data_IF_131727449291
#
_entry.id   IF_131727449291
#
_cell.length_a   1.000
_cell.length_b   1.000
_cell.length_c   1.000
_cell.angle_alpha   90.00
_cell.angle_beta   90.00
_cell.angle_gamma   90.00
#
_symmetry.space_group_name_H-M   'P 1'
#
loop_
_entity.id
_entity.type
_entity.pdbx_description
1 polymer ?
#
# COMPACT_ATOMS: atom_id res chain seq x y z
N UNK A 1 2.32 -13.50 10.94
CA UNK A 1 1.52 -13.81 9.80
C UNK A 1 0.44 -15.08 10.63
N UNK A 2 0.72 -15.93 11.28
CA UNK A 2 -0.18 -16.82 11.70
C UNK A 2 -1.20 -16.08 12.68
N UNK A 3 -1.06 -15.09 13.23
CA UNK A 3 -2.04 -14.81 14.34
C UNK A 3 -3.21 -14.53 13.73
N UNK A 4 -2.63 -13.24 12.73
CA UNK A 4 -3.88 -13.19 11.34
C UNK A 4 -4.70 -13.92 10.56
N UNK A 5 -3.93 -15.23 10.45
CA UNK A 5 -4.43 -15.95 10.05
C UNK A 5 -5.90 -16.87 10.40
N UNK A 6 -5.14 -17.10 11.88
CA UNK A 6 -6.26 -17.76 12.81
C UNK A 6 -7.35 -16.90 13.48
N UNK A 7 -6.82 -15.84 13.45
CA UNK A 7 -8.04 -14.28 13.58
C UNK A 7 -9.32 -14.84 12.33
N UNK A 8 -8.60 -14.92 11.20
CA UNK A 8 -9.41 -14.44 10.10
C UNK A 8 -10.32 -16.02 10.14
N UNK A 9 -9.59 -16.99 10.17
CA UNK A 9 -10.35 -18.46 10.25
C UNK A 9 -11.58 -18.36 10.88
N UNK A 10 -11.31 -18.03 12.40
CA UNK A 10 -12.19 -17.88 13.41
C UNK A 10 -13.25 -16.99 13.10
N UNK A 11 -13.32 -15.71 12.79
CA UNK A 11 -13.93 -14.93 12.34
C UNK A 11 -15.00 -15.24 10.98
N UNK A 12 -14.34 -16.34 9.99
CA UNK A 12 -15.00 -16.46 8.98
C UNK A 12 -16.14 -17.53 9.27
N UNK A 13 -15.11 -18.94 10.32
CA UNK A 13 -16.16 -19.59 10.68
C UNK A 13 -17.59 -19.08 11.77
N UNK A 14 -16.87 -18.26 12.15
CA UNK A 14 -18.10 -18.05 13.14
C UNK A 14 -19.38 -17.28 12.43
N UNK A 15 -18.99 -16.68 11.31
CA UNK A 15 -19.78 -15.88 9.84
C UNK A 15 -20.43 -16.81 9.46
N UNK A 16 -19.90 -17.82 9.03
CA UNK A 16 -20.82 -19.24 8.24
C UNK A 16 -21.85 -19.88 9.20
N UNK A 17 -21.66 -19.55 10.37
CA UNK A 17 -22.14 -20.82 11.39
C UNK A 17 -23.66 -19.80 11.60
N UNK A 18 -23.94 -18.58 11.96
CA UNK A 18 -24.43 -17.54 11.74
C UNK A 18 -25.71 -17.30 10.42
N UNK A 19 -25.36 -17.17 9.72
CA UNK A 19 -25.59 -17.00 8.33
C UNK A 19 -25.05 -17.82 6.82
N UNK A 20 -25.76 -18.80 6.88
CA UNK A 20 -25.49 -20.06 5.81
C UNK A 20 -26.10 -19.87 4.61
N UNK A 21 -27.54 -18.55 4.61
CA UNK A 21 -27.86 -18.47 3.83
C UNK A 21 -27.60 -17.08 2.57
N UNK A 22 -26.76 -17.35 1.65
CA UNK A 22 -25.83 -16.22 0.83
C UNK A 22 -27.18 -15.62 -0.11
N UNK A 23 -28.48 -15.59 -0.11
CA UNK A 23 -29.60 -15.12 -0.76
C UNK A 23 -29.90 -13.93 -0.34
N UNK A 24 -29.49 -13.67 1.15
CA UNK A 24 -30.77 -12.60 1.27
C UNK A 24 -30.00 -11.03 1.18
N UNK A 25 -28.16 -11.45 0.99
CA UNK A 25 -27.39 -10.05 0.51
C UNK A 25 -27.14 -9.84 -0.86
N UNK A 26 -28.15 -9.12 -1.24
CA UNK A 26 -28.11 -8.25 -2.43
C UNK A 26 -26.88 -7.63 -2.45
N UNK A 27 -26.57 -6.78 -1.02
CA UNK A 27 -25.84 -5.44 -1.24
C UNK A 27 -24.15 -5.79 -0.39
N UNK A 28 -23.30 -5.77 -0.98
CA UNK A 28 -22.31 -6.79 0.18
C UNK A 28 -21.41 -5.47 0.83
N UNK A 29 -21.79 -3.97 0.64
CA UNK A 29 -21.55 -2.78 1.29
C UNK A 29 -22.17 -2.87 3.14
N UNK A 30 -23.62 -3.12 2.70
CA UNK A 30 -25.05 -3.04 3.73
C UNK A 30 -24.70 -3.99 4.88
N UNK A 31 -24.28 -5.35 4.44
CA UNK A 31 -24.38 -6.70 5.19
C UNK A 31 -23.45 -5.94 6.64
N UNK A 32 -22.71 -5.72 6.88
CA UNK A 32 -21.84 -5.86 7.91
C UNK A 32 -22.17 -5.03 9.14
N UNK A 33 -23.24 -3.69 8.34
CA UNK A 33 -23.48 -2.73 9.75
C UNK A 33 -24.85 -3.22 9.91
N UNK A 34 -25.51 -4.09 9.02
CA UNK A 34 -26.89 -4.53 9.60
C UNK A 34 -26.90 -5.72 10.36
N UNK A 35 -25.81 -6.69 10.46
CA UNK A 35 -25.69 -7.83 11.10
C UNK A 35 -24.97 -7.54 12.55
N UNK A 36 -24.35 -6.25 12.84
CA UNK A 36 -24.27 -5.69 13.62
C UNK A 36 -25.16 -5.16 14.29
N UNK A 37 -26.44 -4.25 13.77
CA UNK A 37 -27.52 -3.78 14.25
C UNK A 37 -28.28 -4.91 14.96
N UNK A 38 -28.74 -6.13 14.39
CA UNK A 38 -28.99 -7.45 14.68
C UNK A 38 -28.54 -7.98 15.75
N UNK A 39 -27.67 -8.03 16.00
CA UNK A 39 -27.12 -8.53 17.07
C UNK A 39 -27.13 -7.83 18.25
N UNK A 40 -26.22 -6.47 18.33
CA UNK A 40 -26.11 -5.27 19.23
C UNK A 40 -26.90 -4.02 19.48
N UNK A 41 -27.87 -3.85 18.82
CA UNK A 41 -28.98 -2.83 18.75
C UNK A 41 -28.18 -1.30 18.26
N UNK A 42 -28.90 -0.82 18.33
CA UNK A 42 -28.10 0.82 17.31
C UNK A 42 -26.84 1.25 17.59
N UNK A 43 -26.73 1.50 19.40
CA UNK A 43 -25.48 1.89 19.83
C UNK A 43 -24.48 0.65 19.61
N UNK A 44 -24.38 -0.34 19.40
CA UNK A 44 -23.52 -1.35 18.72
C UNK A 44 -22.59 -0.94 17.48
N UNK A 45 -23.87 -0.64 16.53
CA UNK A 45 -23.90 -0.35 15.00
C UNK A 45 -22.97 0.91 15.10
N UNK A 46 -23.20 1.98 15.75
CA UNK A 46 -22.61 3.17 15.47
C UNK A 46 -21.57 3.29 15.96
N UNK A 47 -20.90 2.23 17.24
CA UNK A 47 -19.82 1.96 17.19
C UNK A 47 -18.45 1.17 16.55
N UNK A 48 -18.99 0.23 15.76
CA UNK A 48 -18.59 -0.42 14.74
C UNK A 48 -17.95 -0.03 13.83
N UNK A 49 -19.51 0.82 13.22
CA UNK A 49 -19.27 1.99 11.63
C UNK A 49 -18.16 2.76 12.11
N UNK A 50 -18.03 3.48 13.37
CA UNK A 50 -17.16 4.78 14.00
C UNK A 50 -15.73 3.82 13.58
N UNK A 51 -15.57 3.00 14.53
CA UNK A 51 -14.43 2.58 14.39
C UNK A 51 -14.08 1.71 13.13
N UNK A 52 -14.30 0.47 12.46
CA UNK A 52 -14.37 0.72 11.05
C UNK A 52 -13.81 1.89 9.95
N UNK A 53 -14.74 2.80 10.04
CA UNK A 53 -13.78 4.33 10.10
C UNK A 53 -13.21 4.75 10.05
N UNK A 54 -12.59 5.03 11.25
CA UNK A 54 -11.73 5.05 11.76
C UNK A 54 -10.38 4.22 11.38
N UNK A 55 -9.75 3.13 11.13
CA UNK A 55 -9.30 2.47 10.51
C UNK A 55 -9.19 2.25 9.46
N UNK A 56 -10.34 2.59 8.44
CA UNK A 56 -10.05 2.84 7.19
C UNK A 56 -9.05 3.95 6.76
N UNK A 57 -9.56 5.11 7.38
CA UNK A 57 -8.90 6.38 7.46
C UNK A 57 -7.77 6.23 7.80
N UNK A 58 -7.18 5.67 8.90
CA UNK A 58 -5.46 5.49 9.39
C UNK A 58 -5.06 4.92 8.48
N UNK A 59 -5.57 3.74 7.92
CA UNK A 59 -5.12 2.96 6.33
C UNK A 59 -4.69 3.41 5.39
N UNK A 60 -5.79 4.33 4.72
CA UNK A 60 -5.40 5.11 3.54
C UNK A 60 -4.54 6.21 3.77
N UNK A 61 -4.58 7.17 4.44
CA UNK A 61 -3.53 7.69 4.97
C UNK A 61 -1.76 7.34 4.61
N UNK A 62 -1.73 6.12 5.58
CA UNK A 62 -0.26 5.59 5.21
C UNK A 62 0.06 4.75 4.02
N UNK A 63 -1.59 4.31 3.73
CA UNK A 63 -0.64 3.92 2.01
C UNK A 63 -0.27 4.91 1.12
N UNK A 64 -1.21 6.46 1.48
CA UNK A 64 -0.80 7.83 0.42
C UNK A 64 0.79 7.70 0.59
N UNK A 65 0.94 8.10 1.84
CA UNK A 65 2.15 8.62 2.39
C UNK A 65 3.42 7.50 2.12
N UNK A 66 3.54 6.27 2.08
CA UNK A 66 4.03 5.01 1.79
C UNK A 66 4.27 5.48 0.31
N UNK A 67 2.84 5.11 -1.01
CA UNK A 67 3.11 5.39 -2.26
C UNK A 67 4.10 6.73 -2.77
N UNK A 68 3.75 7.96 -2.08
CA UNK A 68 4.48 9.19 -2.62
C UNK A 68 6.03 8.89 -2.10
N UNK A 69 6.45 8.43 -0.80
CA UNK A 69 8.06 8.05 -0.51
C UNK A 69 8.39 6.92 -1.36
N UNK A 70 8.26 5.82 -2.05
CA UNK A 70 8.50 4.98 -3.34
C UNK A 70 8.62 5.87 -4.36
N UNK A 71 7.39 6.74 -4.64
CA UNK A 71 7.86 7.61 -6.01
C UNK A 71 9.04 8.52 -5.98
N UNK A 72 9.16 8.98 -4.97
CA UNK A 72 10.40 10.07 -4.82
C UNK A 72 11.57 8.76 -5.18
N UNK A 73 11.80 7.86 -3.99
CA UNK A 73 12.93 7.13 -4.22
C UNK A 73 13.07 6.68 -5.70
N UNK A 74 12.49 6.27 -6.38
CA UNK A 74 12.45 5.79 -8.04
C UNK A 74 12.99 7.03 -9.12
N UNK A 75 12.28 8.68 -8.55
CA UNK A 75 12.59 9.96 -8.98
C UNK A 75 14.21 10.09 -8.74
N UNK A 76 14.45 10.36 -7.37
CA UNK A 76 16.02 10.00 -6.60
C UNK A 76 17.13 9.06 -7.99
N UNK A 77 16.45 7.78 -7.77
CA UNK A 77 17.24 6.98 -8.60
C UNK A 77 17.41 7.48 -10.31
N UNK A 78 16.32 7.91 -10.36
CA UNK A 78 16.72 9.05 -11.73
C UNK A 78 15.55 8.09 -12.75
N UNK A 79 14.60 7.20 -12.73
CA UNK A 79 14.09 6.24 -13.48
C UNK A 79 13.08 7.52 -13.97
N UNK A 80 12.81 8.23 -13.52
CA UNK A 80 11.90 9.71 -13.50
C UNK A 80 12.34 10.95 -13.99
N UNK A 81 12.17 11.63 -15.17
CA UNK A 81 12.52 12.91 -16.04
C UNK A 81 12.60 14.02 -14.66
N UNK A 82 13.93 14.41 -14.86
CA UNK A 82 14.72 15.40 -13.38
C UNK A 82 13.92 16.77 -13.46
N UNK A 83 12.96 17.06 -14.00
CA UNK A 83 12.37 18.65 -14.57
C UNK A 83 11.44 19.14 -13.53
N UNK A 84 10.18 17.87 -13.10
CA UNK A 84 9.30 17.88 -12.41
C UNK A 84 9.20 17.25 -11.14
N UNK A 85 10.05 16.26 -10.50
CA UNK A 85 9.84 15.66 -9.68
C UNK A 85 10.92 16.13 -8.46
N UNK A 86 11.87 16.77 -8.61
CA UNK A 86 12.96 17.54 -7.75
C UNK A 86 12.49 18.28 -6.77
N UNK A 87 11.10 19.20 -6.89
CA UNK A 87 10.87 19.91 -6.18
C UNK A 87 10.11 19.35 -4.76
N UNK A 88 10.82 19.12 -3.81
CA UNK A 88 10.91 18.71 -2.95
C UNK A 88 10.88 20.12 -2.03
N UNK A 89 9.31 20.70 -1.13
CA UNK A 89 9.49 21.23 -0.44
C UNK A 89 10.14 21.55 1.25
N UNK A 90 11.14 22.45 1.04
CA UNK A 90 12.23 22.65 1.90
C UNK A 90 11.69 22.39 3.71
N UNK A 91 10.39 23.08 3.80
CA UNK A 91 9.80 22.89 5.07
C UNK A 91 9.27 21.68 5.80
N UNK A 92 8.82 21.18 5.00
CA UNK A 92 8.03 19.47 5.21
C UNK A 92 9.03 17.84 5.42
N UNK A 93 9.89 18.46 4.13
CA UNK A 93 10.61 17.21 3.64
C UNK A 93 9.52 16.50 3.43
N UNK A 94 8.31 16.54 2.63
CA UNK A 94 7.17 15.68 2.25
C UNK A 94 7.52 16.46 0.14
N UNK A 95 7.38 15.30 -0.51
CA UNK A 95 7.41 15.58 -1.59
C UNK A 95 5.61 15.68 -2.50
N UNK A 96 5.68 16.71 -1.92
CA UNK A 96 4.05 17.30 -2.09
C UNK A 96 2.96 16.90 -3.62
N UNK A 97 4.40 17.38 -4.45
CA UNK A 97 4.19 17.17 -5.98
C UNK A 97 3.33 15.48 -6.05
N UNK A 98 4.47 14.62 -5.28
CA UNK A 98 4.21 13.12 -5.44
C UNK A 98 2.59 12.80 -5.09
N UNK A 99 2.89 13.51 -3.51
CA UNK A 99 0.99 13.38 -2.81
C UNK A 99 0.16 13.98 -3.74
N UNK A 100 0.61 14.69 -4.16
CA UNK A 100 -0.78 15.46 -5.16
C UNK A 100 -1.20 14.05 -6.54
N UNK A 101 0.12 13.86 -7.44
CA UNK A 101 -0.17 12.86 -8.09
C UNK A 101 -0.63 11.87 -7.74
N UNK A 102 -0.39 10.99 -6.77
CA UNK A 102 -0.91 9.87 -6.40
C UNK A 102 -2.76 10.26 -5.61
N UNK A 103 -2.66 11.68 -5.19
CA UNK A 103 -4.04 12.08 -4.75
C UNK A 103 -5.13 12.19 -6.32
N UNK A 104 -4.71 12.35 -6.98
CA UNK A 104 -5.21 12.41 -8.41
C UNK A 104 -5.25 11.28 -9.21
N UNK A 105 -4.23 10.61 -9.46
CA UNK A 105 -4.58 9.19 -9.10
C UNK A 105 -5.51 8.27 -8.69
N UNK A 106 -5.90 8.85 -7.48
CA UNK A 106 -6.75 8.00 -6.34
C UNK A 106 -8.07 8.42 -6.69
N UNK A 107 -8.25 10.19 -6.77
CA UNK A 107 -9.69 10.73 -7.35
C UNK A 107 -10.50 9.71 -8.33
N UNK A 108 -9.40 9.83 -9.40
CA UNK A 108 -9.75 8.92 -10.60
C UNK A 108 -10.63 7.61 -10.60
N UNK A 109 -10.20 6.99 -9.28
CA UNK A 109 -10.46 5.57 -8.92
C UNK A 109 -12.38 6.14 -8.67
N UNK A 110 -12.83 7.11 -8.47
CA UNK A 110 -14.56 7.66 -8.06
C UNK A 110 -15.38 6.83 -9.75
N UNK A 111 -14.87 6.91 -10.87
CA UNK A 111 -15.21 6.45 -11.54
C UNK A 111 -15.33 5.03 -11.94
N UNK A 112 -14.59 4.25 -10.63
CA UNK A 112 -14.42 2.63 -10.95
C UNK A 112 -15.69 2.00 -10.24
N UNK A 113 -16.33 1.15 -10.54
CA UNK A 113 -16.86 0.29 -9.48
C UNK A 113 -16.49 -0.64 -8.42
N UNK A 114 -16.65 -0.80 -7.37
CA UNK A 114 -15.88 -1.48 -6.49
C UNK A 114 -15.70 -2.71 -6.56
N UNK A 115 -16.05 -3.54 -7.37
CA UNK A 115 -15.73 -4.79 -7.37
C UNK A 115 -14.72 -4.61 -8.81
N UNK A 116 -14.52 -3.72 -9.63
CA UNK A 116 -13.93 -4.15 -10.85
C UNK A 116 -12.14 -3.33 -10.26
N UNK A 117 -12.59 -2.05 -9.36
CA UNK A 117 -11.59 -1.84 -8.54
C UNK A 117 -10.30 -2.65 -7.79
N UNK A 118 -10.96 -3.90 -7.12
CA UNK A 118 -10.56 -4.46 -6.26
C UNK A 118 -9.75 -5.50 -7.01
N UNK A 119 -10.67 -6.11 -8.32
CA UNK A 119 -10.16 -7.01 -9.13
C UNK A 119 -8.59 -6.34 -9.82
N UNK A 120 -8.79 -5.27 -10.27
CA UNK A 120 -7.34 -4.19 -11.49
C UNK A 120 -6.39 -4.15 -10.25
N UNK A 121 -6.84 -4.10 -8.60
CA UNK A 121 -5.54 -3.97 -7.80
C UNK A 121 -4.71 -5.11 -7.33
N UNK A 122 -5.70 -6.42 -6.97
CA UNK A 122 -5.26 -7.73 -7.01
C UNK A 122 -4.25 -8.27 -8.33
N UNK A 123 -4.93 -8.16 -9.65
CA UNK A 123 -4.48 -8.41 -10.91
C UNK A 123 -2.85 -7.80 -11.33
N UNK A 124 -2.95 -6.74 -10.80
CA UNK A 124 -1.89 -5.49 -10.55
C UNK A 124 -0.58 -5.47 -9.73
N UNK A 125 -1.16 -6.68 -8.29
CA UNK A 125 -0.05 -6.89 -7.24
C UNK A 125 0.41 -8.42 -7.82
N UNK A 126 -0.21 -9.02 -8.12
CA UNK A 126 -0.03 -10.38 -8.90
C UNK A 126 1.14 -10.17 -10.23
N UNK A 127 0.86 -9.24 -10.86
CA UNK A 127 1.33 -9.22 -12.23
C UNK A 127 2.61 -8.33 -11.95
N UNK A 128 3.00 -7.57 -10.63
CA UNK A 128 4.07 -7.02 -10.29
C UNK A 128 4.98 -8.04 -9.34
N UNK A 129 4.34 -8.82 -8.53
CA UNK A 129 5.09 -10.21 -7.89
C UNK A 129 5.50 -10.72 -8.78
N UNK A 130 5.08 -11.24 -9.73
CA UNK A 130 5.23 -11.92 -11.30
C UNK A 130 6.50 -11.65 -11.88
N UNK A 131 6.86 -10.32 -12.39
CA UNK A 131 7.61 -9.68 -12.35
C UNK A 131 9.00 -9.60 -11.95
N UNK A 132 8.62 -9.27 -10.82
CA UNK A 132 9.60 -9.49 -9.77
C UNK A 132 10.45 -10.80 -9.66
N UNK A 133 9.42 -11.79 -9.29
CA UNK A 133 10.12 -13.49 -9.04
C UNK A 133 10.94 -13.61 -10.81
N UNK A 134 9.92 -13.37 -12.13
CA UNK A 134 10.90 -13.59 -12.88
C UNK A 134 12.11 -12.67 -13.21
N UNK A 135 11.99 -11.24 -12.41
CA UNK A 135 13.53 -10.50 -13.00
C UNK A 135 14.99 -11.02 -11.92
N UNK A 136 13.86 -11.79 -10.53
CA UNK A 136 15.16 -12.44 -9.49
C UNK A 136 15.70 -13.61 -10.45
N UNK A 137 14.67 -14.32 -10.90
CA UNK A 137 15.81 -15.89 -11.95
C UNK A 137 16.36 -15.06 -12.87
N UNK A 138 16.08 -14.16 -13.76
CA UNK A 138 16.63 -13.83 -14.44
C UNK A 138 17.95 -13.20 -14.25
N UNK A 139 18.03 -12.35 -13.04
CA UNK A 139 19.42 -11.63 -12.87
C UNK A 139 19.94 -12.91 -12.12
N UNK A 140 19.41 -14.20 -11.28
CA UNK A 140 20.71 -15.30 -11.10
C UNK A 140 20.82 -16.05 -12.20
N UNK A 141 20.34 -15.77 -13.24
CA UNK A 141 20.33 -16.97 -14.89
C UNK A 141 21.64 -15.58 -15.49
N UNK A 142 21.62 -14.66 -15.55
CA UNK A 142 22.08 -13.58 -15.88
C UNK A 142 23.85 -13.06 -14.97
N UNK A 143 23.94 -13.09 -13.98
CA UNK A 143 24.77 -13.36 -13.32
C UNK A 143 25.36 -14.62 -12.52
N UNK A 144 24.82 -15.55 -13.24
CA UNK A 144 25.38 -17.50 -13.22
C UNK A 144 26.54 -17.09 -13.27
N UNK A 145 27.81 -17.28 -12.24
CA UNK A 145 29.11 -17.50 -12.64
C UNK A 145 30.14 -15.98 -12.60
N UNK A 146 29.61 -14.43 -12.18
CA UNK A 146 30.76 -14.09 -11.49
C UNK A 146 30.37 -13.28 -10.40
N UNK A 147 30.53 -14.15 -9.22
CA UNK A 147 30.84 -13.94 -8.07
C UNK A 147 32.04 -13.73 -7.90
N UNK A 148 33.08 -12.95 -8.32
CA UNK A 148 34.47 -12.59 -8.35
C UNK A 148 35.21 -11.40 -8.32
N UNK A 149 34.31 -10.22 -8.80
CA UNK A 149 34.81 -8.73 -8.80
C UNK A 149 33.98 -7.98 -7.89
N UNK A 150 33.91 -8.17 -6.65
CA UNK A 150 33.28 -6.72 -5.89
C UNK A 150 34.58 -6.76 -5.36
N UNK A 151 35.49 -5.72 -5.69
CA UNK A 151 36.58 -5.48 -4.59
C UNK A 151 36.49 -5.61 -2.80
N UNK A 152 36.48 -6.31 -2.13
CA UNK A 152 36.29 -6.21 -0.57
C UNK A 152 37.20 -4.90 -0.86
N UNK A 153 36.89 -4.07 -0.65
CA UNK A 153 37.63 -2.48 -0.63
C UNK A 153 36.79 -1.31 -1.46
N UNK A 154 36.11 -1.38 -2.16
CA UNK A 154 35.68 0.05 -2.92
C UNK A 154 34.57 0.33 -1.48
N UNK A 155 34.85 1.82 -0.59
CA UNK A 155 33.89 1.89 -0.09
C UNK A 155 32.37 2.21 -0.28
N UNK A 156 31.66 2.09 0.01
CA UNK A 156 30.58 3.19 -0.64
C UNK A 156 31.07 4.30 -0.76
N UNK A 157 30.82 4.80 -2.34
CA UNK A 157 30.36 6.41 -2.50
C UNK A 157 29.10 6.62 -1.84
N UNK A 158 29.26 6.97 -0.33
CA UNK A 158 28.14 7.50 0.16
C UNK A 158 29.18 8.78 0.48
N UNK A 159 28.25 9.81 -0.65
CA UNK A 159 28.67 11.13 -0.58
C UNK A 159 28.62 11.51 1.03
N UNK A 160 30.09 11.81 1.25
CA UNK A 160 30.33 12.26 2.25
C UNK A 160 29.62 14.09 2.68
N UNK A 161 29.35 14.32 1.73
CA UNK A 161 28.61 15.68 1.45
C UNK A 161 27.35 15.75 2.28
N UNK A 162 26.14 14.29 2.40
CA UNK A 162 25.08 14.06 3.78
C UNK A 162 25.87 14.48 5.11
N UNK A 163 26.68 14.13 5.86
CA UNK A 163 27.44 14.35 6.73
C UNK A 163 28.14 15.79 7.16
N UNK A 164 27.35 16.98 6.52
CA UNK A 164 27.57 18.71 6.97
C UNK A 164 26.51 18.48 7.76
N UNK A 165 26.06 18.69 8.95
CA UNK A 165 25.86 19.61 9.84
C UNK A 165 26.45 20.88 9.26
N UNK A 166 25.47 21.47 8.22
CA UNK A 166 25.29 22.82 8.15
C UNK A 166 23.63 22.95 8.91
N UNK A 167 24.33 23.54 10.05
CA UNK A 167 22.95 24.53 10.46
C UNK A 167 22.10 25.94 10.06
N UNK A 168 21.10 26.00 10.62
CA UNK A 168 20.03 26.89 10.23
C UNK A 168 19.28 26.96 9.21
N UNK A 169 17.63 26.93 9.70
CA UNK A 169 16.36 27.34 8.86
C UNK A 169 16.19 26.40 7.88
#
# INVERSE_FOLDING_TARGET
MAAAGVFFLAVTYVMQTLFPDVSAVGDIVRAPPEIARYIGGAAFQILFVGGYLTTVLGCGLTQQMSAARLLFAMGRDGMLPRAVFRRVDPRTGVPAVNVLVVGLIAASAVFLDLGSAASLIDFGAYVAFAAVNLAVIGFWRATGVRDGRRPAGSPPTYCNRCCRPSGSW
#
